data_IF_479466359006
#
_entry.id   IF_479466359006
#
_cell.length_a   1.000
_cell.length_b   1.000
_cell.length_c   1.000
_cell.angle_alpha   90.00
_cell.angle_beta   90.00
_cell.angle_gamma   90.00
#
_symmetry.space_group_name_H-M   'P 1'
#
loop_
_entity.id
_entity.type
_entity.pdbx_description
1 polymer ?
#
# COMPACT_ATOMS: atom_id res chain seq x y z
N UNK A 1 -25.35 19.30 -33.27
CA UNK A 1 -26.35 18.70 -31.84
C UNK A 1 -25.63 17.20 -31.99
N UNK A 2 -25.57 16.58 -33.49
CA UNK A 2 -25.15 15.20 -32.90
C UNK A 2 -23.48 15.74 -32.47
N UNK A 3 -22.62 15.96 -32.70
CA UNK A 3 -21.35 16.06 -31.88
C UNK A 3 -21.22 16.34 -30.53
N UNK A 4 -22.16 16.99 -29.86
CA UNK A 4 -22.51 17.33 -28.47
C UNK A 4 -22.58 15.66 -27.66
N UNK A 5 -23.73 14.91 -28.28
CA UNK A 5 -23.75 13.59 -28.10
C UNK A 5 -22.65 12.71 -28.16
N UNK A 6 -21.75 12.48 -29.20
CA UNK A 6 -20.79 11.76 -29.23
C UNK A 6 -19.49 12.11 -28.25
N UNK A 7 -19.34 13.50 -27.85
CA UNK A 7 -18.47 14.03 -26.99
C UNK A 7 -18.90 13.06 -25.68
N UNK A 8 -20.24 13.38 -25.41
CA UNK A 8 -20.60 12.55 -23.96
C UNK A 8 -20.75 11.07 -23.83
N UNK A 9 -21.26 10.39 -24.69
CA UNK A 9 -20.55 9.15 -24.81
C UNK A 9 -19.76 8.64 -24.32
N UNK A 10 -18.61 9.41 -25.21
CA UNK A 10 -16.81 8.98 -25.26
C UNK A 10 -16.41 9.21 -23.83
N UNK A 11 -16.79 10.18 -23.44
CA UNK A 11 -16.47 10.48 -21.93
C UNK A 11 -17.25 9.75 -20.95
N UNK A 12 -18.03 9.36 -20.90
CA UNK A 12 -18.92 8.41 -20.23
C UNK A 12 -17.85 6.98 -20.24
N UNK A 13 -17.53 6.76 -21.38
CA UNK A 13 -16.79 5.21 -21.49
C UNK A 13 -15.31 5.17 -20.87
N UNK A 14 -14.87 6.59 -20.85
CA UNK A 14 -13.32 6.56 -20.69
C UNK A 14 -13.66 6.50 -19.28
N UNK A 15 -14.54 7.27 -18.25
CA UNK A 15 -15.11 7.15 -16.54
C UNK A 15 -15.07 5.91 -16.25
N UNK A 16 -15.98 4.88 -17.00
CA UNK A 16 -16.55 3.92 -17.11
C UNK A 16 -15.26 2.87 -16.93
N UNK A 17 -14.20 3.12 -17.77
CA UNK A 17 -13.07 1.84 -18.15
C UNK A 17 -11.95 2.07 -17.06
N UNK A 18 -12.09 3.37 -16.47
CA UNK A 18 -11.01 3.93 -15.25
C UNK A 18 -11.37 3.56 -13.87
N UNK A 19 -12.69 3.02 -13.59
CA UNK A 19 -13.30 2.27 -12.18
C UNK A 19 -13.03 1.21 -12.34
N UNK A 20 -12.83 0.05 -13.16
CA UNK A 20 -12.70 -1.36 -13.11
C UNK A 20 -10.91 -1.05 -12.92
N UNK A 21 -10.02 -1.00 -13.09
CA UNK A 21 -9.19 -0.81 -13.30
C UNK A 21 -7.78 -0.82 -12.11
N UNK A 22 -8.89 -0.32 -11.09
CA UNK A 22 -7.67 0.59 -9.92
C UNK A 22 -7.79 -1.11 -9.00
N UNK A 23 -7.17 -1.28 -8.03
CA UNK A 23 -7.06 -2.45 -7.05
C UNK A 23 -6.86 -1.82 -5.47
N UNK A 24 -7.59 -2.29 -4.44
CA UNK A 24 -7.31 -1.67 -3.44
C UNK A 24 -6.59 -1.81 -2.60
N UNK A 25 -5.94 -1.16 -1.31
CA UNK A 25 -5.05 -1.21 -0.85
C UNK A 25 -5.17 -2.72 -0.07
N UNK A 26 -6.07 -3.15 0.23
CA UNK A 26 -5.70 -4.57 0.80
C UNK A 26 -5.20 -5.55 -0.23
N UNK A 27 -5.62 -5.38 -1.51
CA UNK A 27 -5.16 -6.39 -2.85
C UNK A 27 -3.65 -6.09 -2.60
N UNK A 28 -2.98 -5.37 -2.62
CA UNK A 28 -1.78 -4.88 -2.95
C UNK A 28 -0.99 -5.27 -1.26
N UNK A 29 -1.90 -4.70 -0.21
CA UNK A 29 -1.08 -5.64 0.98
C UNK A 29 -1.10 -7.36 0.97
N UNK A 30 -1.91 -8.02 0.53
CA UNK A 30 -2.55 -9.20 0.24
C UNK A 30 -1.16 -9.96 -1.09
N UNK A 31 -1.12 -9.09 -1.77
CA UNK A 31 0.25 -9.15 -2.64
C UNK A 31 1.20 -9.31 -2.16
N UNK A 32 1.73 -8.29 -1.82
CA UNK A 32 3.03 -8.09 -0.56
C UNK A 32 3.29 -9.06 0.00
N UNK A 33 2.29 -9.50 0.77
CA UNK A 33 2.14 -10.66 2.42
C UNK A 33 3.01 -12.11 1.09
N UNK A 34 2.30 -12.34 0.34
CA UNK A 34 2.69 -13.56 0.21
C UNK A 34 3.84 -13.21 -1.05
N UNK A 35 3.95 -12.13 -1.44
CA UNK A 35 5.78 -12.12 -1.55
C UNK A 35 6.61 -11.63 -0.74
N UNK A 36 6.46 -11.50 0.40
CA UNK A 36 7.09 -11.36 1.60
C UNK A 36 7.68 -12.96 2.65
N UNK A 37 6.25 -13.37 2.53
CA UNK A 37 6.67 -14.99 2.53
C UNK A 37 7.44 -15.90 1.68
N UNK A 38 7.28 -15.36 0.71
CA UNK A 38 8.31 -16.41 -0.36
C UNK A 38 9.65 -16.04 -0.41
N UNK A 39 9.53 -14.90 0.39
CA UNK A 39 11.23 -14.26 0.46
C UNK A 39 11.57 -13.26 -0.48
N UNK A 40 10.52 -12.64 -1.20
CA UNK A 40 10.57 -11.91 -2.17
C UNK A 40 10.77 -10.48 -1.43
N UNK A 41 11.44 -9.74 -0.76
CA UNK A 41 11.19 -8.60 -0.28
C UNK A 41 11.22 -7.50 -1.03
N UNK A 42 12.41 -7.47 -1.65
CA UNK A 42 12.14 -6.10 -2.99
C UNK A 42 10.71 -5.67 -3.65
N UNK A 43 10.58 -7.35 -4.07
CA UNK A 43 9.04 -7.34 -4.69
C UNK A 43 8.01 -6.75 -3.52
N UNK A 44 8.06 -7.35 -2.34
CA UNK A 44 6.91 -7.17 -1.28
C UNK A 44 6.76 -5.60 -1.25
N UNK A 45 8.02 -5.16 -1.17
CA UNK A 45 7.92 -3.92 -0.48
C UNK A 45 7.05 -2.81 -1.39
N UNK A 46 7.67 -3.09 -3.02
CA UNK A 46 6.95 -2.53 -3.95
C UNK A 46 5.41 -2.44 -3.88
N UNK A 47 5.04 -3.79 -3.69
CA UNK A 47 3.31 -3.59 -3.65
C UNK A 47 2.94 -3.26 -1.83
N UNK A 48 3.84 -2.91 -1.03
CA UNK A 48 3.33 -2.34 0.37
C UNK A 48 3.59 -0.79 -0.33
N UNK A 49 4.62 -0.03 -1.14
CA UNK A 49 4.42 0.72 -1.52
C UNK A 49 2.90 1.63 -2.26
N UNK A 50 2.71 0.72 -3.05
CA UNK A 50 1.79 0.92 -3.82
C UNK A 50 0.66 0.47 -2.47
N UNK A 51 -0.19 -0.07 -1.49
CA UNK A 51 -1.06 -0.11 -1.02
C UNK A 51 -1.02 1.46 -0.26
N UNK A 52 -0.27 2.20 0.23
CA UNK A 52 0.11 3.39 0.58
C UNK A 52 0.27 4.30 -0.35
N UNK A 53 -0.05 3.96 -1.39
CA UNK A 53 -0.29 5.21 -2.62
C UNK A 53 -1.64 5.56 -2.48
N UNK A 54 -2.20 4.35 -2.33
CA UNK A 54 -4.23 4.21 -2.29
C UNK A 54 -4.43 4.31 -0.42
N UNK A 55 -3.93 4.34 -0.15
CA UNK A 55 -4.29 4.64 1.56
C UNK A 55 -3.28 5.01 2.22
N UNK A 56 -2.40 5.98 2.17
CA UNK A 56 -1.81 6.62 2.98
C UNK A 56 -1.82 6.57 4.58
N UNK A 57 -2.74 6.28 4.75
CA UNK A 57 -3.05 5.83 6.24
C UNK A 57 -2.87 4.30 7.03
N UNK A 58 -2.57 3.32 5.85
CA UNK A 58 -2.42 2.05 6.05
C UNK A 58 -1.13 1.68 7.03
N UNK A 59 -1.39 1.66 8.74
CA UNK A 59 -0.17 1.15 9.47
C UNK A 59 0.03 -0.32 9.16
N UNK A 60 -1.21 -1.08 8.65
CA UNK A 60 -0.40 -2.68 8.37
C UNK A 60 0.38 -2.21 6.70
N UNK A 61 0.21 -1.53 5.88
CA UNK A 61 1.28 -1.46 4.88
C UNK A 61 2.59 -0.84 5.27
N UNK A 62 2.54 0.41 6.56
CA UNK A 62 3.93 0.88 6.77
C UNK A 62 4.76 -0.22 7.86
N UNK A 63 3.98 -0.94 8.84
CA UNK A 63 4.52 -1.91 9.52
C UNK A 63 5.18 -3.41 8.44
N UNK A 64 4.37 -3.52 7.49
CA UNK A 64 4.89 -4.70 7.00
C UNK A 64 6.00 -4.00 5.50
N UNK A 65 5.76 -2.94 5.29
CA UNK A 65 6.75 -2.45 4.33
C UNK A 65 8.74 -2.10 5.83
N UNK A 66 8.32 -1.62 6.56
CA UNK A 66 9.19 -1.84 7.83
C UNK A 66 10.02 -3.13 7.96
N UNK A 67 9.22 -4.13 7.67
CA UNK A 67 9.66 -5.18 7.93
C UNK A 67 10.07 -5.82 6.70
N UNK A 68 9.78 -5.49 5.65
CA UNK A 68 10.28 -6.12 4.19
C UNK A 68 11.91 -4.87 3.88
N UNK A 69 11.65 -3.75 4.57
CA UNK A 69 13.05 -2.64 4.36
C UNK A 69 14.19 -3.37 5.18
N UNK A 70 14.18 -4.06 6.80
CA UNK A 70 14.80 -4.90 7.64
C UNK A 70 15.44 -6.19 7.09
N UNK A 71 14.32 -6.97 6.39
CA UNK A 71 15.01 -8.02 5.47
C UNK A 71 16.17 -7.58 4.27
N UNK A 72 15.99 -6.80 4.54
CA UNK A 72 16.46 -5.97 3.04
C UNK A 72 17.83 -5.66 3.63
N UNK A 73 18.09 -4.87 4.72
CA UNK A 73 19.31 -5.08 5.30
C UNK A 73 19.27 -3.02 6.19
N UNK A 74 18.03 -2.33 5.56
CA UNK A 74 17.93 -1.38 5.17
C UNK A 74 17.10 -0.39 6.54
N UNK A 75 17.86 -0.51 7.29
CA UNK A 75 17.53 -0.33 8.63
C UNK A 75 16.96 1.20 9.22
N UNK A 76 17.77 1.91 8.91
CA UNK A 76 17.35 3.83 8.85
C UNK A 76 15.75 3.93 7.73
N UNK A 77 15.58 2.83 6.69
CA UNK A 77 14.54 3.17 6.25
C UNK A 77 13.41 3.00 6.68
N UNK A 78 13.70 1.66 7.57
CA UNK A 78 12.63 0.90 8.10
C UNK A 78 12.29 1.17 9.60
N UNK A 79 12.81 2.00 9.97
CA UNK A 79 12.67 2.95 11.05
C UNK A 79 11.57 4.12 11.06
N UNK A 80 11.82 4.71 9.81
CA UNK A 80 11.45 5.61 9.48
C UNK A 80 9.82 5.04 9.29
N UNK A 81 9.52 3.95 8.89
CA UNK A 81 8.07 3.09 8.07
C UNK A 81 7.61 2.77 10.02
N UNK A 82 8.41 2.45 10.55
CA UNK A 82 7.49 2.26 12.20
C UNK A 82 7.02 3.52 12.72
N UNK A 83 8.16 4.34 12.60
CA UNK A 83 7.74 5.94 13.54
C UNK A 83 6.36 6.16 12.60
N UNK A 84 6.40 6.25 11.90
CA UNK A 84 5.25 6.63 10.54
C UNK A 84 3.91 5.95 11.70
N UNK A 85 4.48 4.58 11.07
CA UNK A 85 3.28 3.53 12.02
C UNK A 85 2.69 3.51 13.37
N UNK A 86 3.57 3.81 14.21
CA UNK A 86 3.14 4.09 15.46
C UNK A 86 2.54 5.86 15.72
N UNK A 87 2.98 6.54 14.97
CA UNK A 87 1.98 7.79 15.03
C UNK A 87 0.48 7.89 14.64
N UNK A 88 0.02 6.30 13.56
CA UNK A 88 -0.87 6.69 13.26
C UNK A 88 -1.72 5.51 13.87
N UNK A 89 -1.29 4.40 14.32
CA UNK A 89 -2.05 3.40 15.06
C UNK A 89 -2.39 3.60 16.70
N UNK A 90 -3.94 2.99 16.71
CA UNK A 90 -4.07 3.32 18.08
C UNK A 90 -4.49 2.37 19.11
N UNK A 91 -4.26 0.94 17.96
CA UNK A 91 -4.92 -0.15 18.84
C UNK A 91 -3.16 -0.34 19.40
N UNK A 92 -3.23 -0.85 21.19
CA UNK A 92 -2.83 -1.09 21.72
C UNK A 92 -1.25 -2.52 21.37
N UNK A 93 -2.04 -3.29 21.11
CA UNK A 93 -1.48 -4.45 20.78
C UNK A 93 -0.55 -4.74 19.06
N UNK A 94 -1.18 -3.54 18.13
CA UNK A 94 -0.37 -3.40 16.79
C UNK A 94 0.50 -2.51 17.45
N UNK A 95 0.53 -1.51 18.17
CA UNK A 95 1.82 -0.54 18.89
C UNK A 95 3.00 -1.23 19.44
N UNK A 96 2.50 -2.18 19.80
CA UNK A 96 3.24 -3.01 21.45
C UNK A 96 4.39 -4.03 19.84
N UNK A 97 3.73 -4.04 18.42
CA UNK A 97 4.64 -5.33 17.36
C UNK A 97 5.57 -3.84 16.90
N UNK A 98 4.62 -2.81 16.34
CA UNK A 98 5.51 -2.02 16.11
C UNK A 98 6.98 -1.19 16.57
N UNK A 99 6.36 -1.10 18.34
CA UNK A 99 7.81 -0.78 18.84
C UNK A 99 8.85 -2.12 19.22
N UNK A 100 8.15 -3.09 19.21
CA UNK A 100 9.21 -4.19 19.35
C UNK A 100 10.20 -4.47 18.06
N UNK A 101 9.40 -3.68 16.72
CA UNK A 101 10.34 -4.11 15.60
C UNK A 101 11.10 -2.73 15.29
N UNK A 102 11.32 -1.63 16.05
CA UNK A 102 11.95 -1.13 16.02
C UNK A 102 13.52 -1.04 16.76
#
# INVERSE_FOLDING_TARGET
MLQKTYITLLFLLVAGGSAFAQKSDRDYLRSGNKLYNDSLFVKAEVDYRKALEVNPKSTDAMFNLGNSLLMQQKAKEAMEQFESASKVEKEKDKLAQIYHNM
#
